data_IF_239991663303
#
_entry.id   IF_239991663303
#
_cell.length_a   1.000
_cell.length_b   1.000
_cell.length_c   1.000
_cell.angle_alpha   90.00
_cell.angle_beta   90.00
_cell.angle_gamma   90.00
#
_symmetry.space_group_name_H-M   'P 1'
#
loop_
_entity.id
_entity.type
_entity.pdbx_description
1 polymer ?
#
# COMPACT_ATOMS: atom_id res chain seq x y z
N UNK A 1 14.63 21.02 -24.43
CA UNK A 1 15.22 21.37 -22.98
C UNK A 1 16.43 20.70 -22.76
N UNK A 2 17.76 21.87 -22.55
CA UNK A 2 19.15 21.37 -22.15
C UNK A 2 18.56 20.50 -20.90
N UNK A 3 18.83 19.44 -20.90
CA UNK A 3 19.32 18.50 -19.54
C UNK A 3 20.21 18.73 -18.41
N UNK A 4 19.92 19.34 -17.96
CA UNK A 4 20.96 20.15 -16.76
C UNK A 4 21.83 18.28 -16.20
N UNK A 5 22.57 18.28 -17.30
CA UNK A 5 23.61 16.94 -16.37
C UNK A 5 24.25 17.36 -15.55
N UNK A 6 24.20 18.39 -15.07
CA UNK A 6 25.10 18.82 -13.20
C UNK A 6 24.27 17.92 -12.31
N UNK A 7 22.81 18.32 -12.46
CA UNK A 7 21.83 17.87 -11.24
C UNK A 7 21.81 16.36 -10.99
N UNK A 8 21.71 15.46 -12.54
CA UNK A 8 21.62 14.12 -12.53
C UNK A 8 23.15 13.71 -12.43
N UNK A 9 23.91 14.37 -12.52
CA UNK A 9 25.45 13.49 -11.82
C UNK A 9 26.02 13.75 -10.04
N UNK A 10 25.10 15.05 -9.65
CA UNK A 10 25.26 15.34 -8.07
C UNK A 10 24.42 13.59 -7.72
N UNK A 11 22.84 13.61 -8.18
CA UNK A 11 22.35 12.55 -7.48
C UNK A 11 22.78 11.09 -7.86
N UNK A 12 23.63 11.19 -9.07
CA UNK A 12 24.00 9.52 -8.91
C UNK A 12 25.47 9.05 -8.16
N UNK A 13 25.90 10.30 -7.93
CA UNK A 13 27.06 10.31 -6.76
C UNK A 13 26.83 10.11 -5.57
N UNK A 14 25.62 10.29 -5.43
CA UNK A 14 24.92 10.44 -3.55
C UNK A 14 24.11 8.97 -3.77
N UNK A 15 23.45 8.48 -5.36
CA UNK A 15 23.49 7.31 -5.21
C UNK A 15 24.44 5.96 -4.90
N UNK A 16 25.45 6.33 -5.61
CA UNK A 16 26.45 5.38 -5.33
C UNK A 16 27.46 5.36 -4.29
N UNK A 17 27.65 6.14 -3.22
CA UNK A 17 28.42 6.74 -2.51
C UNK A 17 28.97 5.89 -1.78
N UNK A 18 30.08 5.72 -1.28
CA UNK A 18 30.49 3.84 -0.24
C UNK A 18 29.77 4.18 1.07
N UNK A 19 29.48 5.37 1.17
CA UNK A 19 28.80 5.69 2.82
C UNK A 19 27.14 6.02 2.71
N UNK A 20 26.52 5.65 1.82
CA UNK A 20 25.09 5.58 1.79
C UNK A 20 24.83 4.33 1.28
N UNK A 21 23.88 3.58 2.13
CA UNK A 21 23.37 2.26 1.99
C UNK A 21 21.85 2.87 1.48
N UNK A 22 21.05 2.59 0.49
CA UNK A 22 19.76 2.54 0.13
C UNK A 22 18.94 1.15 0.36
N UNK A 23 17.96 1.38 0.97
CA UNK A 23 17.06 0.22 1.77
C UNK A 23 15.90 0.20 0.67
N UNK A 24 15.56 -0.42 -0.50
CA UNK A 24 14.22 0.21 -1.27
C UNK A 24 13.64 -1.35 -0.32
N UNK A 25 12.15 -0.26 -0.58
CA UNK A 25 11.06 -1.40 0.00
C UNK A 25 11.03 -1.49 1.77
N UNK A 26 11.66 -1.23 2.20
CA UNK A 26 12.02 -0.90 3.81
C UNK A 26 11.41 0.18 4.53
N UNK A 27 10.74 -0.40 5.34
CA UNK A 27 9.80 0.67 6.30
C UNK A 27 10.11 0.31 7.75
N UNK A 28 10.54 1.51 8.53
CA UNK A 28 10.90 1.57 10.02
C UNK A 28 9.69 0.77 10.57
N UNK A 29 9.65 -0.03 11.26
CA UNK A 29 8.43 -0.27 12.07
C UNK A 29 8.12 0.09 13.29
N UNK A 30 9.37 0.41 13.95
CA UNK A 30 9.89 1.06 15.68
C UNK A 30 11.04 1.81 15.41
N UNK A 31 11.02 2.47 16.25
CA UNK A 31 11.80 3.45 16.83
C UNK A 31 11.84 3.21 18.33
N UNK A 32 12.96 3.13 18.42
CA UNK A 32 13.34 3.04 20.36
C UNK A 32 14.67 3.92 20.45
N UNK A 33 14.80 4.44 22.15
CA UNK A 33 16.12 5.39 22.01
C UNK A 33 15.95 6.86 22.39
N UNK A 34 17.08 7.24 22.24
CA UNK A 34 17.33 8.98 22.68
C UNK A 34 18.50 9.31 21.34
N UNK A 35 18.75 10.71 21.33
CA UNK A 35 19.37 11.75 20.79
C UNK A 35 20.99 11.30 21.09
N UNK A 36 21.42 10.54 19.75
CA UNK A 36 22.75 9.65 19.35
C UNK A 36 22.62 8.57 19.41
N UNK A 37 21.95 7.94 19.96
CA UNK A 37 21.75 6.29 20.30
C UNK A 37 20.29 5.64 19.86
N UNK A 38 19.65 5.79 18.53
CA UNK A 38 18.27 5.29 18.26
C UNK A 38 18.68 3.67 17.82
N UNK A 39 17.49 2.59 18.29
CA UNK A 39 17.23 1.82 17.52
C UNK A 39 16.06 1.61 16.21
N UNK A 40 16.19 1.25 15.46
CA UNK A 40 15.18 1.16 14.33
C UNK A 40 15.25 0.28 13.75
N UNK A 41 13.72 -0.35 14.25
CA UNK A 41 13.56 -1.46 13.77
C UNK A 41 13.07 -1.51 12.49
N UNK A 42 13.74 -2.21 11.00
CA UNK A 42 13.47 -2.70 9.87
C UNK A 42 12.37 -3.47 9.29
N UNK A 43 11.64 -3.73 8.62
CA UNK A 43 10.73 -4.74 7.93
C UNK A 43 11.00 -4.34 6.27
N UNK A 44 11.99 -5.26 5.58
CA UNK A 44 11.91 -4.95 4.11
C UNK A 44 10.51 -6.07 3.42
N UNK A 45 9.76 -5.33 2.89
CA UNK A 45 8.46 -5.93 2.39
C UNK A 45 8.96 -6.79 1.11
N UNK A 46 8.38 -7.67 0.61
CA UNK A 46 8.70 -8.39 0.00
C UNK A 46 8.32 -7.76 -1.54
N UNK A 47 9.27 -8.18 -2.58
CA UNK A 47 8.90 -7.57 -4.01
C UNK A 47 8.49 -8.49 -4.58
N UNK A 48 8.09 -9.53 -5.19
CA UNK A 48 8.15 -10.79 -5.73
C UNK A 48 8.36 -10.80 -7.13
N UNK A 49 9.15 -10.13 -7.01
CA UNK A 49 10.40 -9.58 -8.21
C UNK A 49 11.44 -9.22 -7.72
N UNK A 50 12.35 -9.79 -8.24
CA UNK A 50 13.83 -10.03 -7.87
C UNK A 50 14.62 -8.93 -8.61
N UNK A 51 14.69 -7.82 -7.56
CA UNK A 51 15.64 -6.65 -8.23
C UNK A 51 17.01 -6.74 -9.33
N UNK A 52 17.62 -7.52 -8.82
CA UNK A 52 18.88 -7.65 -9.32
C UNK A 52 18.90 -8.72 -10.57
N UNK A 53 17.33 -9.33 -10.28
CA UNK A 53 17.45 -9.99 -12.19
C UNK A 53 16.77 -9.52 -13.34
N UNK A 54 16.00 -8.19 -12.48
CA UNK A 54 14.76 -7.45 -13.32
C UNK A 54 15.71 -6.62 -13.94
N UNK A 55 15.26 -6.80 -15.43
CA UNK A 55 16.10 -5.54 -16.36
C UNK A 55 15.12 -4.45 -16.86
N UNK A 56 13.85 -4.29 -16.12
CA UNK A 56 12.87 -3.09 -16.64
C UNK A 56 12.68 -3.43 -17.94
N UNK A 57 12.52 -4.82 -18.60
CA UNK A 57 12.17 -5.01 -20.20
C UNK A 57 10.69 -4.42 -20.76
N UNK A 58 9.51 -4.86 -19.38
CA UNK A 58 8.61 -4.30 -19.71
C UNK A 58 7.49 -5.22 -20.22
N UNK A 59 8.19 -6.48 -20.31
CA UNK A 59 7.11 -7.37 -20.99
C UNK A 59 5.97 -8.31 -20.40
N UNK A 60 6.27 -8.26 -18.88
CA UNK A 60 5.60 -8.42 -17.94
C UNK A 60 3.93 -7.32 -17.89
N UNK A 61 4.20 -5.99 -17.68
CA UNK A 61 3.32 -5.09 -17.67
C UNK A 61 2.71 -5.23 -18.91
N UNK A 62 2.67 -5.75 -19.79
CA UNK A 62 2.58 -5.82 -21.50
C UNK A 62 1.54 -6.64 -21.72
N UNK A 63 1.74 -8.04 -20.72
CA UNK A 63 0.89 -9.17 -20.92
C UNK A 63 -0.29 -9.09 -19.49
N UNK A 64 -0.11 -8.64 -18.33
CA UNK A 64 -1.37 -8.25 -17.60
C UNK A 64 -2.03 -7.65 -17.97
N UNK A 65 -3.07 -8.63 -17.27
CA UNK A 65 -4.44 -8.36 -17.95
C UNK A 65 -5.07 -7.32 -16.86
N UNK A 66 -4.69 -7.50 -15.44
CA UNK A 66 -5.51 -6.55 -14.26
C UNK A 66 -4.98 -4.83 -14.76
N UNK A 67 -6.07 -4.31 -14.60
CA UNK A 67 -6.15 -2.40 -15.16
C UNK A 67 -6.57 -1.79 -13.34
N UNK A 68 -5.93 -1.29 -12.73
CA UNK A 68 -6.09 -0.42 -11.50
C UNK A 68 -5.77 1.24 -11.36
N UNK A 69 -6.54 2.10 -11.26
CA UNK A 69 -5.76 4.13 -11.27
C UNK A 69 -4.80 3.55 -10.50
N UNK A 70 -4.20 4.66 -11.75
CA UNK A 70 -2.83 4.71 -11.33
C UNK A 70 -2.27 5.92 -10.12
N UNK A 71 -2.67 5.80 -8.95
CA UNK A 71 -2.07 6.71 -7.79
C UNK A 71 -0.97 7.43 -7.91
N UNK A 72 0.03 7.09 -8.64
CA UNK A 72 1.31 7.77 -9.14
C UNK A 72 0.77 9.27 -9.88
N UNK A 73 -0.21 8.75 -10.70
CA UNK A 73 -0.80 9.93 -11.61
C UNK A 73 -2.25 10.25 -10.91
N UNK A 74 -2.60 10.58 -9.55
CA UNK A 74 -3.26 10.86 -9.14
C UNK A 74 -5.05 10.74 -9.63
N UNK A 75 -4.94 9.11 -10.58
CA UNK A 75 -6.13 8.52 -10.56
C UNK A 75 -6.43 8.74 -11.91
N UNK A 76 -5.16 9.85 -12.58
CA UNK A 76 -5.67 10.22 -14.24
C UNK A 76 -5.62 9.17 -15.32
N UNK A 77 -4.94 8.15 -15.00
CA UNK A 77 -4.41 7.04 -15.73
C UNK A 77 -4.93 5.50 -14.98
N UNK A 78 -4.69 4.30 -15.90
CA UNK A 78 -4.75 3.16 -15.32
C UNK A 78 -3.25 2.80 -15.07
N UNK A 79 -2.96 1.91 -14.04
CA UNK A 79 -1.96 0.94 -14.47
C UNK A 79 -2.22 -0.41 -14.02
N UNK A 80 -0.99 -1.28 -14.67
CA UNK A 80 -1.45 -2.49 -14.11
C UNK A 80 -1.10 -3.32 -12.93
N UNK A 81 -1.66 -4.38 -12.47
CA UNK A 81 -1.14 -4.68 -11.11
C UNK A 81 0.25 -4.87 -11.15
N UNK A 82 1.34 -5.50 -11.97
CA UNK A 82 2.74 -5.42 -12.58
C UNK A 82 3.31 -4.08 -12.90
N UNK A 83 3.45 -3.38 -12.47
CA UNK A 83 4.20 -1.66 -13.03
C UNK A 83 5.46 -1.54 -12.27
N UNK A 84 5.98 0.02 -13.09
CA UNK A 84 7.18 0.24 -12.79
C UNK A 84 6.57 1.56 -11.81
N UNK A 85 7.20 1.79 -10.22
CA UNK A 85 6.48 2.50 -9.55
C UNK A 85 6.69 3.87 -9.40
N UNK A 86 7.87 4.21 -10.27
CA UNK A 86 7.61 5.83 -10.44
C UNK A 86 8.91 5.52 -12.08
N UNK A 87 8.28 6.24 -12.62
CA UNK A 87 9.39 6.56 -14.16
C UNK A 87 10.92 7.01 -13.99
N UNK A 88 11.54 6.51 -13.89
CA UNK A 88 12.89 6.82 -14.12
C UNK A 88 13.46 6.56 -12.63
N UNK A 89 13.31 5.67 -11.70
CA UNK A 89 13.68 5.29 -10.69
C UNK A 89 15.03 4.56 -11.13
N UNK A 90 15.93 4.42 -9.68
CA UNK A 90 17.27 4.04 -9.63
C UNK A 90 17.56 4.01 -8.43
N UNK A 91 17.64 1.99 -8.53
CA UNK A 91 17.20 1.01 -9.22
C UNK A 91 15.77 1.20 -9.90
N UNK A 92 15.37 0.53 -11.03
CA UNK A 92 14.38 0.25 -11.46
C UNK A 92 13.23 -0.66 -11.78
N UNK A 93 13.61 -1.77 -10.91
CA UNK A 93 12.47 -2.82 -10.59
C UNK A 93 10.80 -2.71 -10.90
N UNK A 94 10.63 -3.66 -11.33
CA UNK A 94 8.95 -3.87 -11.60
C UNK A 94 8.43 -4.02 -9.76
N UNK A 95 7.15 -3.89 -9.31
CA UNK A 95 6.75 -4.30 -8.78
C UNK A 95 5.55 -4.78 -8.49
N UNK A 96 5.11 -5.62 -7.81
CA UNK A 96 3.23 -6.08 -8.00
C UNK A 96 2.72 -5.93 -6.71
N UNK A 97 1.59 -5.30 -7.72
CA UNK A 97 0.43 -5.13 -6.42
C UNK A 97 -0.17 -6.24 -5.81
N UNK A 98 0.01 -6.66 -4.80
CA UNK A 98 -1.11 -8.22 -4.64
C UNK A 98 -2.05 -7.94 -4.32
N UNK A 99 -2.56 -6.91 -3.73
CA UNK A 99 -3.81 -6.95 -3.51
C UNK A 99 -4.77 -6.59 -4.40
N UNK A 100 -4.38 -5.84 -5.80
CA UNK A 100 -4.60 -5.91 -7.07
C UNK A 100 -4.48 -7.00 -8.24
N UNK A 101 -3.51 -7.77 -8.10
CA UNK A 101 -3.22 -9.02 -8.72
C UNK A 101 -3.81 -10.61 -8.72
N UNK A 102 -4.69 -10.49 -9.75
CA UNK A 102 -5.45 -11.86 -9.98
C UNK A 102 -4.89 -13.31 -10.29
N UNK A 103 -3.57 -13.18 -9.81
CA UNK A 103 -2.45 -14.16 -9.88
C UNK A 103 -2.51 -15.08 -10.86
N UNK A 104 -2.87 -14.99 -12.09
CA UNK A 104 -2.67 -15.47 -13.32
C UNK A 104 -1.52 -15.86 -13.81
N UNK A 105 -0.38 -15.94 -13.15
CA UNK A 105 0.54 -16.13 -13.80
C UNK A 105 1.52 -15.76 -14.99
N UNK A 106 1.09 -14.88 -15.81
CA UNK A 106 1.42 -14.69 -17.33
C UNK A 106 2.66 -13.92 -17.19
N UNK A 107 2.54 -13.37 -16.14
CA UNK A 107 4.07 -12.26 -16.16
C UNK A 107 5.05 -12.86 -15.87
N UNK A 108 5.09 -14.43 -14.82
CA UNK A 108 6.42 -14.89 -15.29
C UNK A 108 6.82 -15.98 -16.27
N UNK A 109 5.73 -16.23 -16.81
CA UNK A 109 5.99 -16.82 -18.36
C UNK A 109 6.34 -16.27 -18.98
N UNK A 110 6.75 -14.86 -19.44
CA UNK A 110 6.91 -13.59 -20.28
C UNK A 110 8.69 -13.18 -19.76
N UNK A 111 8.81 -13.38 -18.53
CA UNK A 111 9.84 -12.69 -17.74
C UNK A 111 11.13 -13.64 -18.15
N UNK A 112 12.06 -12.85 -18.95
CA UNK A 112 13.02 -13.30 -20.03
C UNK A 112 15.05 -14.16 -18.60
N UNK A 113 14.27 -13.29 -17.77
CA UNK A 113 15.31 -13.13 -16.64
C UNK A 113 14.38 -13.83 -15.30
N UNK A 114 13.43 -14.48 -15.27
CA UNK A 114 12.97 -15.10 -14.45
C UNK A 114 13.09 -14.61 -12.55
N UNK A 115 12.40 -13.22 -13.09
CA UNK A 115 13.08 -12.03 -12.46
C UNK A 115 11.67 -12.39 -10.99
N UNK A 116 10.19 -12.98 -11.24
CA UNK A 116 8.88 -12.73 -11.08
C UNK A 116 9.01 -14.24 -10.30
N UNK A 117 8.51 -13.98 -9.08
CA UNK A 117 8.44 -15.50 -8.31
C UNK A 117 7.01 -15.15 -7.49
N UNK A 118 5.93 -15.40 -8.41
CA UNK A 118 4.43 -14.73 -8.09
C UNK A 118 3.41 -16.47 -7.51
N UNK A 119 4.65 -17.66 -7.43
CA UNK A 119 4.01 -18.96 -7.46
C UNK A 119 2.61 -18.90 -7.06
N UNK A 120 1.51 -19.52 -7.02
CA UNK A 120 0.47 -19.89 -6.44
C UNK A 120 0.95 -20.99 -5.61
N UNK A 121 1.90 -21.77 -6.07
CA UNK A 121 2.02 -22.37 -4.73
C UNK A 121 2.65 -22.24 -3.70
N UNK A 122 3.57 -21.42 -3.83
CA UNK A 122 3.66 -20.94 -2.56
C UNK A 122 2.27 -20.20 -1.34
N UNK A 123 1.44 -19.62 -2.04
CA UNK A 123 0.28 -19.44 -1.49
C UNK A 123 -0.09 -20.51 -0.83
N UNK A 124 -0.28 -21.79 -1.36
CA UNK A 124 -0.95 -23.25 -1.06
C UNK A 124 -0.05 -23.57 -0.05
N UNK A 125 1.62 -23.05 0.27
CA UNK A 125 2.37 -23.61 1.33
C UNK A 125 1.48 -22.23 2.72
N UNK A 126 1.15 -21.24 2.33
CA UNK A 126 0.42 -20.83 3.74
C UNK A 126 -0.77 -21.44 4.26
N UNK A 127 -0.89 -22.04 4.90
CA UNK A 127 -2.16 -22.32 5.51
C UNK A 127 -2.70 -21.31 6.49
N UNK A 128 -4.15 -21.48 6.25
CA UNK A 128 -4.83 -20.44 7.28
C UNK A 128 -6.01 -20.86 7.81
N UNK A 129 -6.05 -20.94 8.90
CA UNK A 129 -7.21 -21.88 10.08
C UNK A 129 -8.23 -20.64 10.32
N UNK A 130 -9.33 -21.05 9.47
CA UNK A 130 -10.49 -20.23 10.15
C UNK A 130 -11.24 -20.80 11.50
N UNK A 131 -11.77 -20.30 12.09
CA UNK A 131 -12.16 -20.80 13.20
C UNK A 131 -13.65 -19.88 13.63
N UNK A 132 -14.85 -20.34 13.37
CA UNK A 132 -16.06 -19.52 13.79
C UNK A 132 -17.28 -20.60 14.21
N UNK A 133 -18.11 -20.52 15.02
CA UNK A 133 -19.38 -21.16 15.03
C UNK A 133 -20.12 -20.91 14.13
N UNK A 134 -20.07 -20.09 13.20
CA UNK A 134 -21.44 -20.10 12.53
C UNK A 134 -20.98 -20.53 10.95
N UNK A 135 -21.60 -21.60 10.80
CA UNK A 135 -20.98 -22.42 9.56
C UNK A 135 -21.24 -21.60 8.47
N UNK A 136 -22.15 -20.50 8.13
CA UNK A 136 -21.84 -19.80 6.57
C UNK A 136 -20.71 -18.65 6.78
N UNK A 137 -20.42 -18.23 7.79
CA UNK A 137 -19.00 -17.65 8.03
C UNK A 137 -18.02 -18.21 7.73
N UNK A 138 -18.04 -19.38 8.10
CA UNK A 138 -16.48 -20.20 7.77
C UNK A 138 -15.98 -20.58 6.32
N UNK A 139 -17.59 -21.08 5.79
CA UNK A 139 -17.70 -21.63 4.53
C UNK A 139 -17.18 -20.07 3.76
N UNK A 140 -18.17 -19.27 3.42
CA UNK A 140 -17.74 -17.85 2.98
C UNK A 140 -16.22 -17.72 3.01
N UNK A 141 -15.47 -17.51 4.20
CA UNK A 141 -14.30 -16.97 4.26
C UNK A 141 -13.01 -17.95 3.79
N UNK A 142 -13.45 -19.51 3.45
CA UNK A 142 -13.09 -20.24 3.15
C UNK A 142 -13.02 -20.58 1.37
N UNK A 143 -14.36 -20.17 0.91
CA UNK A 143 -14.18 -19.86 -0.35
C UNK A 143 -13.40 -18.61 -1.06
N UNK A 144 -13.57 -17.69 -0.46
CA UNK A 144 -13.21 -16.19 -0.61
C UNK A 144 -11.15 -16.71 -0.59
N UNK A 145 -10.65 -17.26 0.36
CA UNK A 145 -9.66 -17.36 0.36
C UNK A 145 -9.01 -18.55 -0.17
N UNK A 146 -9.77 -19.33 -0.58
CA UNK A 146 -9.25 -20.63 -1.82
C UNK A 146 -9.53 -19.99 -2.86
N UNK A 147 -9.94 -19.07 -3.70
CA UNK A 147 -10.18 -18.52 -5.10
C UNK A 147 -8.61 -17.43 -4.64
N UNK A 148 -8.45 -16.76 -3.81
CA UNK A 148 -6.69 -16.39 -3.23
C UNK A 148 -5.74 -16.84 -3.51
N UNK A 149 -5.98 -18.45 -3.87
CA UNK A 149 -4.94 -19.79 -3.93
C UNK A 149 -4.34 -19.59 -2.50
N UNK A 150 -4.88 -19.49 -1.28
CA UNK A 150 -4.35 -19.98 0.43
C UNK A 150 -5.07 -21.59 0.24
N UNK A 151 -4.17 -22.16 1.14
CA UNK A 151 -4.53 -23.53 1.86
C UNK A 151 -5.60 -23.01 3.15
N UNK A 152 -7.00 -23.55 3.30
CA UNK A 152 -7.54 -22.71 4.06
C UNK A 152 -8.51 -24.69 4.62
N UNK A 153 -8.23 -24.54 5.96
CA UNK A 153 -8.68 -24.89 6.51
C UNK A 153 -9.77 -24.23 7.59
N UNK A 154 -11.13 -25.36 8.10
CA UNK A 154 -11.96 -24.52 8.97
C UNK A 154 -12.23 -25.75 10.21
N UNK A 155 -12.37 -24.87 11.59
CA UNK A 155 -12.73 -25.18 12.82
C UNK A 155 -14.14 -24.72 13.41
N UNK A 156 -15.26 -25.49 14.16
CA UNK A 156 -16.28 -24.84 15.01
C UNK A 156 -16.03 -24.43 15.64
N UNK A 157 -14.82 -24.66 16.80
CA UNK A 157 -15.15 -24.58 17.46
C UNK A 157 -13.34 -24.51 18.29
N UNK A 158 -13.34 -23.63 19.29
CA UNK A 158 -11.68 -23.51 19.88
C UNK A 158 -10.92 -25.06 20.20
N UNK A 159 -11.43 -26.32 20.71
CA UNK A 159 -11.14 -27.30 20.77
C UNK A 159 -10.81 -28.28 19.75
N UNK A 160 -11.45 -28.04 18.71
CA UNK A 160 -11.36 -28.53 17.15
C UNK A 160 -10.46 -27.68 16.30
N UNK A 161 -10.09 -26.35 16.71
CA UNK A 161 -8.80 -25.35 16.61
C UNK A 161 -7.35 -25.85 16.77
N UNK A 162 -7.46 -26.00 18.03
CA UNK A 162 -6.22 -26.78 18.84
C UNK A 162 -6.03 -27.68 18.17
N UNK A 163 -7.08 -28.77 18.15
CA UNK A 163 -6.39 -30.35 17.70
C UNK A 163 -5.31 -30.35 15.77
N UNK A 164 -6.59 -29.21 15.35
CA UNK A 164 -5.77 -28.89 13.89
C UNK A 164 -4.47 -28.73 13.92
N UNK A 165 -4.46 -27.54 14.95
CA UNK A 165 -3.16 -26.97 15.14
C UNK A 165 -1.86 -27.46 15.14
N UNK A 166 -2.39 -29.06 16.16
CA UNK A 166 -1.46 -30.14 16.71
C UNK A 166 -0.74 -31.20 15.28
N UNK A 167 -1.64 -31.10 14.67
CA UNK A 167 -1.78 -32.09 13.21
C UNK A 167 -0.96 -31.27 12.55
N UNK A 168 -1.21 -30.09 12.07
CA UNK A 168 -0.58 -29.48 10.91
C UNK A 168 0.59 -27.80 11.30
N UNK A 169 0.85 -27.46 10.82
CA UNK A 169 1.62 -26.44 10.68
C UNK A 169 0.40 -25.19 10.15
N UNK A 170 -0.09 -24.35 10.78
CA UNK A 170 -0.29 -23.01 10.02
C UNK A 170 0.34 -22.21 10.21
N UNK A 171 0.47 -21.06 9.29
CA UNK A 171 0.72 -19.91 9.51
C UNK A 171 0.08 -18.20 9.66
N UNK A 172 -1.54 -18.66 9.67
CA UNK A 172 -2.35 -17.90 10.14
C UNK A 172 -3.27 -18.50 10.94
N UNK A 173 -4.12 -17.47 11.69
CA UNK A 173 -5.47 -18.41 12.12
C UNK A 173 -6.49 -17.08 12.34
N UNK A 174 -7.36 -17.18 11.62
CA UNK A 174 -8.79 -16.04 11.64
C UNK A 174 -9.80 -16.70 12.65
N UNK A 175 -10.16 -16.13 14.43
CA UNK A 175 -10.87 -16.55 14.90
C UNK A 175 -12.15 -15.69 15.53
N UNK A 176 -12.85 -16.04 15.57
CA UNK A 176 -13.98 -15.19 16.20
C UNK A 176 -13.95 -15.66 17.77
N UNK A 177 -14.50 -13.94 17.95
CA UNK A 177 -13.86 -13.50 19.98
C UNK A 177 -14.71 -14.60 20.68
N UNK A 178 -16.28 -14.62 19.92
CA UNK A 178 -17.63 -14.83 20.68
C UNK A 178 -18.09 -16.42 20.37
N UNK A 179 -17.93 -17.57 20.88
CA UNK A 179 -17.85 -18.80 20.52
C UNK A 179 -18.26 -19.60 21.79
N UNK A 180 -19.45 -20.40 21.66
CA UNK A 180 -19.64 -21.03 22.38
C UNK A 180 -18.55 -22.24 23.82
N UNK A 181 -18.42 -22.07 25.06
CA UNK A 181 -17.68 -23.40 25.34
C UNK A 181 -16.05 -22.06 25.60
N UNK A 182 -15.49 -22.54 24.93
CA UNK A 182 -14.12 -21.87 24.58
C UNK A 182 -14.33 -20.36 23.62
N UNK A 183 -13.91 -19.54 23.90
CA UNK A 183 -13.88 -18.33 23.07
C UNK A 183 -12.79 -17.96 22.76
N UNK A 184 -12.87 -16.84 21.79
CA UNK A 184 -11.28 -16.92 20.66
C UNK A 184 -10.29 -16.02 21.56
N UNK A 185 -10.62 -15.27 22.57
CA UNK A 185 -9.29 -14.74 23.55
C UNK A 185 -8.81 -16.67 24.09
N UNK A 186 -9.57 -17.13 24.60
CA UNK A 186 -8.88 -18.27 25.51
C UNK A 186 -7.91 -19.21 24.30
N UNK A 187 -8.82 -19.45 23.01
CA UNK A 187 -8.08 -19.89 21.99
C UNK A 187 -6.75 -18.96 21.72
N UNK A 188 -6.73 -17.78 21.54
CA UNK A 188 -5.59 -17.18 21.19
C UNK A 188 -4.50 -17.29 22.41
N UNK A 189 -4.79 -17.69 23.68
CA UNK A 189 -3.90 -17.65 24.85
C UNK A 189 -3.40 -19.09 24.39
N UNK A 190 -3.85 -20.25 24.51
CA UNK A 190 -3.44 -21.27 24.51
C UNK A 190 -2.34 -21.77 22.86
N UNK A 191 -3.21 -21.11 21.83
CA UNK A 191 -2.81 -21.38 20.69
C UNK A 191 -1.10 -20.50 20.60
N UNK A 192 -1.11 -19.28 21.34
CA UNK A 192 0.12 -18.96 21.66
C UNK A 192 1.10 -19.51 22.56
N UNK A 193 0.87 -20.09 23.63
CA UNK A 193 1.40 -20.86 24.47
C UNK A 193 2.28 -21.78 23.73
N UNK A 194 1.58 -22.93 22.82
CA UNK A 194 1.92 -23.71 22.26
C UNK A 194 2.81 -23.65 20.73
N UNK A 195 1.60 -22.75 20.17
CA UNK A 195 2.58 -21.91 18.65
C UNK A 195 2.86 -20.66 18.71
N UNK A 196 4.14 -19.96 19.39
CA UNK A 196 4.34 -18.29 19.24
C UNK A 196 4.46 -17.74 17.90
N UNK A 197 4.83 -18.38 17.01
CA UNK A 197 5.09 -18.08 15.69
C UNK A 197 3.75 -18.06 15.24
N UNK A 198 2.60 -18.28 15.98
CA UNK A 198 1.08 -18.23 14.73
C UNK A 198 0.97 -16.92 14.73
N UNK A 199 0.08 -16.22 13.66
CA UNK A 199 0.15 -15.48 13.00
C UNK A 199 -1.76 -15.38 13.76
N UNK A 200 -2.93 -14.48 14.58
CA UNK A 200 -3.76 -14.41 15.09
C UNK A 200 -4.58 -13.26 14.57
N UNK A 201 -5.51 -13.16 13.98
CA UNK A 201 -6.35 -12.08 13.72
C UNK A 201 -7.86 -12.54 14.34
N UNK A 202 -8.22 -11.73 14.92
CA UNK A 202 -9.44 -11.82 15.96
C UNK A 202 -10.21 -11.20 14.88
N UNK A 203 -11.44 -12.18 14.87
CA UNK A 203 -12.98 -11.37 14.02
C UNK A 203 -14.04 -11.45 15.15
N UNK A 204 -14.93 -9.77 14.81
CA UNK A 204 -15.56 -9.81 16.28
C UNK A 204 -16.65 -8.85 15.47
N UNK A 205 -18.49 -9.04 15.96
CA UNK A 205 -19.15 -8.06 15.65
C UNK A 205 -19.53 -6.85 16.57
N UNK A 206 -18.58 -6.89 17.55
CA UNK A 206 -18.72 -5.87 18.78
C UNK A 206 -17.05 -5.61 18.93
N UNK A 207 -16.66 -4.88 18.86
CA UNK A 207 -15.27 -4.52 19.25
C UNK A 207 -15.54 -3.52 20.23
N UNK A 208 -15.38 -4.03 21.55
CA UNK A 208 -15.15 -2.98 22.94
C UNK A 208 -13.71 -2.78 22.75
N UNK A 209 -13.37 -1.52 23.06
CA UNK A 209 -11.98 -1.09 23.70
C UNK A 209 -10.85 -2.01 24.20
N UNK A 210 -11.91 -2.52 25.22
CA UNK A 210 -11.21 -3.51 26.25
C UNK A 210 -10.52 -4.96 25.82
N UNK A 211 -11.50 -5.32 24.57
CA UNK A 211 -11.74 -6.90 24.09
C UNK A 211 -10.72 -6.96 23.00
N UNK A 212 -10.24 -5.80 22.31
CA UNK A 212 -9.08 -5.17 21.10
C UNK A 212 -7.71 -5.38 21.79
N UNK A 213 -8.15 -4.55 23.01
CA UNK A 213 -5.94 -4.45 23.76
C UNK A 213 -6.11 -5.54 24.43
N UNK A 214 -6.49 -6.33 25.18
CA UNK A 214 -6.62 -7.78 25.64
C UNK A 214 -6.02 -8.47 24.35
N UNK A 215 -6.89 -8.64 23.61
CA UNK A 215 -6.36 -9.42 22.49
C UNK A 215 -4.99 -9.39 22.16
N UNK A 216 -4.73 -7.68 21.66
CA UNK A 216 -3.58 -7.50 21.36
C UNK A 216 -2.38 -7.72 22.26
N UNK A 217 -2.43 -7.56 23.79
CA UNK A 217 -1.81 -7.91 24.81
C UNK A 217 -1.24 -9.22 24.92
N UNK A 218 -1.86 -10.30 24.57
CA UNK A 218 -1.77 -11.51 24.63
C UNK A 218 -0.96 -11.89 23.14
N UNK A 219 -1.10 -11.02 22.00
CA UNK A 219 -0.47 -11.10 21.27
C UNK A 219 -1.28 -11.72 19.68
N UNK A 220 -2.38 -10.62 19.82
CA UNK A 220 -2.92 -10.80 18.25
C UNK A 220 -2.30 -9.96 17.38
N UNK A 221 -2.25 -10.41 16.14
CA UNK A 221 -1.92 -9.63 14.95
C UNK A 221 -2.80 -8.17 14.59
N UNK A 222 -4.41 -8.27 14.73
CA UNK A 222 -5.04 -7.16 14.47
C UNK A 222 -6.05 -7.54 14.58
N UNK A 223 -7.34 -6.87 14.10
CA UNK A 223 -9.06 -7.85 14.32
C UNK A 223 -9.18 -7.09 13.07
N UNK A 224 -10.59 -7.89 13.16
CA UNK A 224 -11.62 -7.62 11.87
C UNK A 224 -12.88 -7.63 11.94
N UNK A 225 -13.45 -6.70 11.55
CA UNK A 225 -14.73 -6.14 12.35
C UNK A 225 -15.98 -6.77 11.39
N UNK A 226 -16.89 -7.84 11.98
CA UNK A 226 -18.07 -8.46 11.06
C UNK A 226 -18.76 -7.04 11.10
N UNK A 227 -20.15 -7.15 9.97
CA UNK A 227 -19.81 -7.80 8.81
C UNK A 227 -18.67 -7.08 7.89
N UNK A 228 -17.56 -7.90 7.04
CA UNK A 228 -16.73 -8.06 6.52
C UNK A 228 -17.05 -7.65 5.25
N UNK A 229 -16.13 -6.37 4.39
CA UNK A 229 -16.19 -6.68 3.06
C UNK A 229 -15.08 -7.27 2.48
N UNK A 230 -15.99 -8.08 1.62
CA UNK A 230 -14.89 -9.14 1.10
C UNK A 230 -13.26 -8.64 0.52
N UNK A 231 -13.00 -7.82 -0.20
CA UNK A 231 -11.93 -6.99 -0.70
C UNK A 231 -10.92 -6.10 0.36
N UNK A 232 -11.92 -5.82 0.85
CA UNK A 232 -10.96 -4.94 2.32
C UNK A 232 -10.54 -6.26 3.34
N UNK A 233 -11.08 -7.46 3.47
CA UNK A 233 -10.46 -8.33 4.14
C UNK A 233 -9.74 -8.96 3.56
N UNK A 234 -9.35 -9.68 2.54
CA UNK A 234 -8.64 -10.43 1.59
C UNK A 234 -7.46 -9.25 1.75
N UNK A 235 -7.71 -7.80 1.59
CA UNK A 235 -6.22 -6.95 1.58
C UNK A 235 -6.13 -6.33 2.47
N UNK A 236 -6.45 -7.31 3.78
CA UNK A 236 -6.01 -7.38 5.10
C UNK A 236 -4.87 -8.56 5.19
N UNK A 237 -5.75 -9.83 4.49
CA UNK A 237 -5.00 -11.26 4.69
C UNK A 237 -3.69 -10.98 4.18
N UNK A 238 -4.05 -10.96 2.90
CA UNK A 238 -2.68 -10.31 1.82
C UNK A 238 -1.83 -9.66 2.68
N UNK A 239 -2.41 -8.55 3.45
CA UNK A 239 -1.20 -7.96 3.86
C UNK A 239 -0.01 -8.02 5.62
N UNK A 240 -1.32 -9.32 6.28
CA UNK A 240 -0.22 -10.54 6.77
C UNK A 240 0.65 -11.38 6.05
N UNK A 241 0.08 -11.48 5.38
CA UNK A 241 1.00 -12.60 4.22
C UNK A 241 2.16 -11.90 3.92
N UNK A 242 1.87 -10.75 3.25
CA UNK A 242 3.44 -10.12 2.86
C UNK A 242 4.35 -9.93 4.36
N UNK A 243 3.58 -9.52 5.21
CA UNK A 243 4.34 -8.98 6.30
C UNK A 243 5.22 -10.52 6.72
N UNK A 244 4.92 -11.47 7.10
CA UNK A 244 5.10 -13.23 7.40
C UNK A 244 6.43 -13.18 6.41
N UNK A 245 6.20 -13.30 5.09
CA UNK A 245 7.18 -13.10 4.05
C UNK A 245 8.29 -12.52 3.90
N UNK A 246 7.95 -11.16 4.85
CA UNK A 246 9.12 -9.90 4.69
C UNK A 246 10.06 -10.14 5.75
N UNK A 247 10.00 -11.56 6.23
CA UNK A 247 10.76 -11.82 7.04
C UNK A 247 10.93 -11.56 8.25
N UNK A 248 12.41 -11.62 9.21
CA UNK A 248 13.34 -11.12 10.44
C UNK A 248 12.92 -9.22 10.06
N UNK A 249 12.73 -8.92 11.31
CA UNK A 249 13.10 -7.35 11.61
C UNK A 249 14.16 -7.26 11.86
N UNK A 250 15.05 -5.96 10.78
CA UNK A 250 16.48 -5.93 10.91
C UNK A 250 16.52 -4.89 11.92
N UNK A 251 17.51 -4.79 13.04
CA UNK A 251 17.71 -3.89 14.49
C UNK A 251 18.68 -3.11 13.64
N UNK A 252 18.80 -1.72 13.13
CA UNK A 252 19.84 -1.10 13.53
C UNK A 252 20.20 0.02 13.87
N UNK A 253 21.46 0.29 14.53
CA UNK A 253 21.87 1.94 15.87
C UNK A 253 21.99 2.50 14.67
N UNK A 254 21.62 3.80 14.84
CA UNK A 254 21.99 5.14 14.29
C UNK A 254 22.11 6.44 15.33
N UNK A 255 22.75 7.55 15.31
CA UNK A 255 22.76 8.53 15.93
C UNK A 255 21.77 9.84 15.80
N UNK A 256 21.37 9.52 14.71
CA UNK A 256 20.21 10.27 14.38
C UNK A 256 19.38 9.68 13.39
N UNK A 257 17.93 10.45 12.86
CA UNK A 257 16.93 10.16 12.27
C UNK A 257 16.33 11.45 11.67
N UNK A 258 16.12 11.34 10.15
CA UNK A 258 15.58 12.85 9.35
C UNK A 258 14.76 12.01 9.16
N UNK A 259 13.14 12.67 8.92
CA UNK A 259 12.10 11.92 8.42
C UNK A 259 12.22 13.04 6.91
N UNK A 260 12.03 11.86 5.90
CA UNK A 260 11.63 12.77 4.57
C UNK A 260 10.65 12.49 3.96
N UNK A 261 9.33 12.31 4.92
CA UNK A 261 8.24 11.34 4.06
C UNK A 261 6.83 11.88 3.54
N UNK A 262 7.74 13.24 2.80
CA UNK A 262 6.46 13.95 1.83
C UNK A 262 5.63 15.02 2.85
N UNK A 263 4.30 15.23 2.16
CA UNK A 263 3.14 15.59 2.42
C UNK A 263 2.50 15.34 2.01
N UNK A 264 1.25 15.26 2.85
CA UNK A 264 -0.16 15.46 2.79
C UNK A 264 -1.16 16.34 2.48
N UNK A 265 -2.00 16.13 0.93
CA UNK A 265 -2.14 16.93 0.00
C UNK A 265 -3.96 16.77 1.15
N UNK A 266 -4.87 17.80 1.24
CA UNK A 266 -6.22 18.03 1.70
C UNK A 266 -6.82 17.52 0.34
N UNK A 267 -7.91 16.37 1.00
CA UNK A 267 -8.65 15.81 -0.54
C UNK A 267 -9.90 16.72 -0.14
N UNK A 268 -10.42 17.63 -1.57
CA UNK A 268 -11.33 18.43 -1.29
C UNK A 268 -12.28 17.89 -1.86
N UNK A 269 -12.60 16.44 -1.62
CA UNK A 269 -13.76 15.35 -2.47
C UNK A 269 -14.57 15.32 -1.12
N UNK A 270 -14.38 15.82 0.63
CA UNK A 270 -14.76 15.28 1.83
C UNK A 270 -16.43 15.75 1.61
N UNK A 271 -16.67 15.73 3.02
CA UNK A 271 -17.68 16.60 3.43
C UNK A 271 -18.68 17.91 3.19
N UNK A 272 -18.02 18.70 3.03
CA UNK A 272 -18.19 19.56 1.52
C UNK A 272 -17.70 20.46 0.45
N UNK A 273 -17.45 19.14 -0.70
CA UNK A 273 -17.09 19.60 -1.52
C UNK A 273 -17.77 20.61 -2.41
N UNK A 274 -17.96 21.88 -2.10
CA UNK A 274 -18.64 23.14 -2.52
C UNK A 274 -17.74 23.51 -4.34
N UNK A 275 -16.72 22.65 -4.67
CA UNK A 275 -15.95 23.10 -5.90
C UNK A 275 -16.41 22.33 -6.76
N UNK A 276 -16.75 20.99 -6.37
CA UNK A 276 -17.35 20.29 -7.77
C UNK A 276 -16.03 19.04 -8.11
N UNK A 277 -15.22 19.13 -7.15
CA UNK A 277 -14.45 18.51 -7.20
C UNK A 277 -14.75 16.53 -7.46
N UNK A 278 -14.23 15.83 -8.40
CA UNK A 278 -14.62 14.64 -9.20
C UNK A 278 -15.75 14.72 -9.45
N UNK A 279 -16.57 15.47 -9.08
CA UNK A 279 -18.53 15.09 -9.95
C UNK A 279 -17.89 16.42 -11.36
N UNK A 280 -17.09 17.36 -11.07
CA UNK A 280 -16.87 18.39 -12.30
C UNK A 280 -15.52 18.29 -13.17
N UNK A 281 -15.64 17.22 -14.54
CA UNK A 281 -14.23 17.24 -14.68
C UNK A 281 -13.42 18.15 -15.06
N UNK A 282 -13.54 19.12 -14.73
CA UNK A 282 -12.87 20.34 -15.21
C UNK A 282 -11.98 21.17 -13.87
N UNK A 283 -12.43 20.94 -12.46
CA UNK A 283 -11.97 21.08 -11.40
C UNK A 283 -10.73 19.57 -10.98
N UNK A 284 -9.19 20.14 -10.95
CA UNK A 284 -8.45 19.30 -10.69
C UNK A 284 -7.84 20.22 -9.16
N UNK A 285 -6.77 19.06 -8.52
CA UNK A 285 -5.77 19.18 -7.96
C UNK A 285 -4.66 19.97 -8.14
N UNK A 286 -3.60 20.83 -7.61
CA UNK A 286 -2.52 21.35 -7.76
C UNK A 286 -1.76 20.28 -8.16
N UNK A 287 -1.84 18.61 -7.60
CA UNK A 287 -1.11 17.34 -7.55
C UNK A 287 -1.19 17.38 -8.98
N UNK A 288 -2.60 17.16 -9.39
CA UNK A 288 -3.38 16.68 -10.77
C UNK A 288 -2.40 17.57 -11.95
N UNK A 289 -2.73 18.67 -11.73
CA UNK A 289 -2.37 19.50 -12.39
C UNK A 289 -0.82 19.57 -12.93
N UNK A 290 0.32 19.59 -11.69
CA UNK A 290 1.31 19.06 -12.07
C UNK A 290 1.87 17.98 -12.56
N UNK A 291 0.86 16.69 -12.60
CA UNK A 291 0.93 15.23 -13.27
C UNK A 291 0.85 15.77 -14.66
N UNK A 292 0.22 16.58 -15.11
CA UNK A 292 -0.29 17.19 -16.05
C UNK A 292 1.17 17.35 -16.98
N UNK A 293 1.27 18.66 -16.03
CA UNK A 293 2.74 19.31 -16.98
C UNK A 293 3.96 18.51 -16.61
N UNK A 294 3.82 17.47 -16.16
CA UNK A 294 4.66 16.83 -16.20
C UNK A 294 5.30 15.89 -17.86
N UNK A 295 6.55 15.69 -18.42
CA UNK A 295 6.58 15.13 -19.35
C UNK A 295 6.33 13.53 -18.95
N UNK A 296 6.36 12.98 -18.23
CA UNK A 296 6.26 11.85 -17.48
C UNK A 296 4.66 11.49 -17.25
N UNK A 297 3.84 12.48 -17.30
CA UNK A 297 1.92 12.41 -16.76
C UNK A 297 1.97 11.73 -17.81
N UNK A 298 0.12 12.01 -17.68
CA UNK A 298 -1.16 11.37 -18.34
C UNK A 298 -0.44 11.61 -19.95
N UNK A 299 -0.81 13.17 -19.89
CA UNK A 299 -0.54 14.44 -20.71
C UNK A 299 0.32 14.60 -22.22
N UNK A 300 1.50 13.67 -21.43
CA UNK A 300 3.06 13.99 -21.93
C UNK A 300 3.49 15.36 -21.69
N UNK A 301 2.92 16.21 -20.69
CA UNK A 301 3.21 17.50 -20.29
C UNK A 301 2.33 18.49 -21.66
N UNK A 302 1.28 18.11 -22.08
CA UNK A 302 0.40 18.57 -23.25
C UNK A 302 -0.12 19.35 -21.86
N UNK A 303 -0.88 20.91 -21.53
CA UNK A 303 -1.97 21.38 -20.95
C UNK A 303 -2.99 21.06 -21.65
N UNK A 304 -3.81 19.91 -21.80
CA UNK A 304 -5.30 19.79 -22.31
C UNK A 304 -5.90 19.09 -20.86
N UNK A 305 -7.11 19.31 -21.26
CA UNK A 305 -8.09 18.86 -20.15
C UNK A 305 -8.62 17.39 -20.40
N UNK A 306 -8.12 16.70 -18.90
CA UNK A 306 -7.99 15.67 -18.83
C UNK A 306 -9.04 14.22 -19.44
N UNK A 307 -10.21 14.71 -19.20
CA UNK A 307 -11.73 14.08 -19.66
C UNK A 307 -11.32 14.11 -21.15
N UNK A 308 -10.86 15.07 -22.32
CA UNK A 308 -11.82 15.28 -23.30
C UNK A 308 -10.66 15.51 -24.45
N UNK A 309 -9.27 15.85 -23.85
CA UNK A 309 -8.26 16.28 -24.58
C UNK A 309 -8.26 17.59 -24.90
N UNK A 310 -9.04 18.22 -24.88
CA UNK A 310 -8.86 19.72 -25.45
C UNK A 310 -8.45 20.56 -24.60
N UNK A 311 -7.58 21.58 -25.60
CA UNK A 311 -6.95 22.73 -25.12
C UNK A 311 -7.40 23.87 -24.27
N UNK A 312 -6.98 23.95 -23.19
CA UNK A 312 -7.20 24.36 -21.87
C UNK A 312 -6.93 26.16 -22.17
N UNK A 313 -8.16 26.80 -22.58
CA UNK A 313 -8.59 28.29 -22.66
C UNK A 313 -7.96 29.39 -21.41
N UNK A 314 -7.99 28.86 -19.92
CA UNK A 314 -8.77 29.47 -18.94
C UNK A 314 -8.11 28.73 -17.51
N UNK A 315 -7.71 29.26 -16.80
CA UNK A 315 -7.28 28.29 -15.75
C UNK A 315 -7.34 29.31 -14.46
N UNK A 316 -8.34 28.95 -13.26
CA UNK A 316 -8.45 29.37 -12.21
C UNK A 316 -7.68 28.68 -11.00
N UNK A 317 -6.98 29.48 -10.59
CA UNK A 317 -6.52 28.74 -8.73
C UNK A 317 -7.49 29.35 -7.63
N UNK A 318 -7.93 28.42 -6.86
CA UNK A 318 -8.59 28.66 -5.70
C UNK A 318 -7.51 28.16 -4.81
N UNK A 319 -7.80 28.93 -3.54
CA UNK A 319 -6.33 29.32 -2.49
C UNK A 319 -7.19 28.60 -1.66
N UNK A 320 -6.20 28.63 -0.40
CA UNK A 320 -7.01 28.09 0.72
C UNK A 320 -7.85 27.35 1.02
N UNK A 321 -7.90 26.06 -0.05
CA UNK A 321 -8.94 24.92 0.34
C UNK A 321 -8.29 23.69 1.02
N UNK A 322 -9.02 23.47 2.81
CA UNK A 322 -8.27 22.54 3.59
C UNK A 322 -7.78 23.90 4.25
N UNK A 323 -7.55 24.54 4.38
CA UNK A 323 -6.90 25.34 5.17
C UNK A 323 -7.30 26.81 5.08
N UNK A 324 -6.97 28.01 6.45
CA UNK A 324 -7.94 29.15 7.04
C UNK A 324 -9.10 28.85 7.32
N UNK A 325 -9.62 27.36 7.57
CA UNK A 325 -11.11 27.40 7.54
C UNK A 325 -11.26 26.56 8.59
N UNK A 326 -11.81 27.63 9.40
CA UNK A 326 -12.44 27.17 11.05
C UNK A 326 -13.18 26.25 11.00
N UNK A 327 -13.86 25.61 10.09
CA UNK A 327 -14.91 24.84 9.92
C UNK A 327 -14.65 23.81 10.07
N UNK A 328 -13.30 23.55 9.56
CA UNK A 328 -12.39 22.19 9.09
C UNK A 328 -11.75 21.92 10.53
N UNK A 329 -11.23 23.01 11.57
CA UNK A 329 -10.52 22.63 12.42
C UNK A 329 -9.29 23.35 11.86
N UNK A 330 -8.90 24.08 10.60
CA UNK A 330 -7.83 24.51 10.18
C UNK A 330 -7.93 25.79 10.00
N UNK A 331 -7.18 26.34 10.98
CA UNK A 331 -7.28 28.26 10.77
C UNK A 331 -6.48 28.82 10.52
N UNK A 332 -5.30 27.55 10.14
CA UNK A 332 -3.51 28.31 9.86
C UNK A 332 -3.95 28.08 8.32
N UNK A 333 -2.71 28.73 8.20
CA UNK A 333 -2.32 28.62 6.51
C UNK A 333 -1.03 27.73 5.88
N UNK A 334 -1.64 27.25 5.07
CA UNK A 334 -0.06 25.92 4.58
C UNK A 334 0.86 26.58 4.36
N UNK A 335 1.15 28.17 4.31
CA UNK A 335 2.43 28.30 3.60
C UNK A 335 2.73 28.54 2.53
N UNK A 336 2.38 27.26 1.74
CA UNK A 336 3.00 27.16 0.47
C UNK A 336 2.03 26.57 -0.64
N UNK A 337 0.69 26.89 -0.54
CA UNK A 337 -0.13 26.77 -1.59
C UNK A 337 0.01 27.92 -2.82
N UNK A 338 -0.13 29.27 -2.07
CA UNK A 338 0.44 30.09 -2.95
C UNK A 338 1.64 30.45 -3.93
N UNK A 339 2.69 29.68 -3.23
CA UNK A 339 3.81 29.21 -4.22
C UNK A 339 3.63 28.50 -5.28
N UNK A 340 2.99 27.63 -4.70
CA UNK A 340 2.86 26.34 -5.59
C UNK A 340 2.21 27.14 -6.80
N UNK A 341 0.64 27.41 -6.60
CA UNK A 341 -0.15 28.36 -7.48
C UNK A 341 0.44 29.17 -8.78
N UNK A 342 1.54 30.32 -7.97
CA UNK A 342 2.93 30.78 -9.07
C UNK A 342 3.26 29.77 -9.82
N UNK A 343 4.09 29.04 -9.37
CA UNK A 343 4.83 28.29 -9.45
C UNK A 343 3.94 27.25 -11.02
N UNK A 344 3.03 26.98 -10.46
CA UNK A 344 1.88 26.24 -12.06
C UNK A 344 2.02 27.55 -12.65
N UNK A 345 0.79 28.54 -12.77
CA UNK A 345 0.56 29.33 -13.83
C UNK A 345 2.01 29.63 -14.44
N UNK A 346 3.05 29.76 -13.71
CA UNK A 346 4.06 30.20 -14.67
C UNK A 346 4.80 29.45 -15.69
N UNK A 347 4.45 28.04 -15.13
CA UNK A 347 5.13 26.66 -16.12
C UNK A 347 4.00 26.69 -16.97
N UNK A 348 2.67 26.85 -17.18
CA UNK A 348 1.18 27.04 -17.80
C UNK A 348 1.83 27.86 -18.87
N UNK A 349 2.21 29.26 -18.37
CA UNK A 349 1.99 30.75 -19.53
C UNK A 349 3.98 29.98 -20.30
N UNK A 350 4.51 29.42 -19.98
CA UNK A 350 5.78 29.24 -20.37
C UNK A 350 5.51 27.64 -21.44
N UNK A 351 4.32 26.90 -21.00
CA UNK A 351 4.02 25.65 -22.08
C UNK A 351 3.16 26.34 -22.98
N UNK A 352 2.62 27.21 -22.87
CA UNK A 352 1.45 27.73 -23.64
C UNK A 352 1.60 29.38 -23.93
N UNK A 353 2.31 30.30 -25.00
CA UNK A 353 2.42 31.44 -25.01
C UNK A 353 1.60 31.97 -25.23
N UNK A 354 0.38 31.60 -25.59
CA UNK A 354 -0.97 32.06 -25.82
C UNK A 354 -1.09 32.98 -24.91
N UNK A 355 -2.07 33.96 -24.35
CA UNK A 355 -2.54 34.65 -23.60
C UNK A 355 -3.91 33.66 -22.50
N UNK A 356 -3.48 33.28 -21.45
CA UNK A 356 -4.70 32.41 -20.41
C UNK A 356 -5.79 33.21 -19.91
#
# INVERSE_FOLDING_TARGET
>A
VKRDQSSQFCLRKGLFHENIDIRLNTEAVAIDGEPGKFSVSLRKKPTWVDPERCVGCGLCEAVCPVEIPDAFNEGLTTRKAIYLPVPHAIPNPYVIDLAACNHCGECEKVCPTQAIELSLEKRKEFRVLVVDDELIVRDSLKEWLDEEGFSVEIAESGPTALEKLSESPFKLMLTDIKMPGMDGVELLEKAKEIFPDLCVLMMTAFATVETAVEAMKIGAQDYLMKPFDPEQMIAKIVQVYEEIQAGDVQQLEVGAIVFSGGTAYFDPAGSKNIYGYRTNPGVITSLELERLLSGTGPTQGRLVRPHDGKNIEKIAWIQCVGSRDVQLNADYCSSVCCMVAIKEALLVIKKNPSPV
#
